data_IF_670226795339
#
_entry.id   IF_670226795339
#
_cell.length_a   1.000
_cell.length_b   1.000
_cell.length_c   1.000
_cell.angle_alpha   90.00
_cell.angle_beta   90.00
_cell.angle_gamma   90.00
#
_symmetry.space_group_name_H-M   'P 1'
#
loop_
_entity.id
_entity.type
_entity.pdbx_description
1 polymer ?
#
# COMPACT_ATOMS: atom_id res chain seq x y z
N UNK A 1 -6.87 4.31 22.25
CA UNK A 1 -5.98 5.81 21.81
C UNK A 1 -5.20 5.75 20.71
N UNK A 2 -5.14 6.45 19.65
CA UNK A 2 -4.93 6.30 18.18
C UNK A 2 -3.29 6.63 18.34
N UNK A 3 -2.17 5.28 18.05
CA UNK A 3 -1.20 5.88 17.97
C UNK A 3 -0.31 5.85 16.71
N UNK A 4 0.58 6.54 16.35
CA UNK A 4 0.79 6.90 15.14
C UNK A 4 2.34 7.39 15.28
N UNK A 5 2.94 7.27 14.05
CA UNK A 5 4.25 7.36 13.76
C UNK A 5 4.87 7.62 11.84
N UNK A 6 5.52 8.29 12.34
CA UNK A 6 6.08 8.44 10.90
C UNK A 6 7.57 8.04 10.77
N UNK A 7 7.99 7.05 9.27
CA UNK A 7 9.27 6.54 8.75
C UNK A 7 9.69 7.45 7.58
N UNK A 8 10.96 7.88 7.77
CA UNK A 8 11.89 8.39 6.31
C UNK A 8 11.94 7.31 5.39
N UNK A 9 11.82 7.45 4.49
CA UNK A 9 12.27 6.48 3.77
C UNK A 9 12.96 7.03 2.23
N UNK A 10 13.28 6.05 1.09
CA UNK A 10 13.64 6.72 0.00
C UNK A 10 12.50 7.41 -0.73
N UNK A 11 11.40 6.93 -1.06
CA UNK A 11 10.07 7.29 -1.01
C UNK A 11 9.61 8.90 -0.87
N UNK A 12 10.63 8.99 0.13
CA UNK A 12 9.91 10.03 1.44
C UNK A 12 9.16 9.45 2.88
N UNK A 13 8.68 10.05 3.75
CA UNK A 13 7.98 10.19 4.60
C UNK A 13 6.85 9.10 4.31
N UNK A 14 6.49 8.08 5.05
CA UNK A 14 5.39 7.79 5.18
C UNK A 14 4.93 7.67 6.92
N UNK A 15 3.29 7.34 7.01
CA UNK A 15 3.03 7.80 8.64
C UNK A 15 2.06 5.87 8.41
N UNK A 16 2.06 5.86 9.69
CA UNK A 16 1.79 4.66 10.41
C UNK A 16 0.35 4.28 11.32
N UNK A 17 -0.61 4.23 11.35
CA UNK A 17 -1.51 4.57 12.73
C UNK A 17 -2.36 3.79 13.17
N UNK A 18 -2.39 3.34 14.08
CA UNK A 18 -2.76 2.58 14.70
C UNK A 18 -3.62 2.62 16.11
N UNK A 19 -4.43 1.20 16.24
CA UNK A 19 -5.64 1.30 17.31
C UNK A 19 -5.72 -0.01 18.13
N UNK A 20 -5.90 -0.01 18.96
CA UNK A 20 -6.15 -1.64 19.74
C UNK A 20 -5.11 -2.74 18.76
N UNK A 21 -3.95 -2.30 18.80
CA UNK A 21 -3.00 -3.72 18.24
C UNK A 21 -2.95 -3.63 16.70
N UNK A 22 -3.95 -3.07 15.87
CA UNK A 22 -4.26 -3.17 14.71
C UNK A 22 -3.88 -1.59 14.00
N UNK A 23 -2.68 -2.05 12.90
CA UNK A 23 -3.13 -0.65 12.03
C UNK A 23 -4.11 -0.93 10.74
N UNK A 24 -4.44 0.61 10.58
CA UNK A 24 -5.53 1.12 10.41
C UNK A 24 -5.74 2.05 9.00
N UNK A 25 -4.80 2.59 9.01
CA UNK A 25 -4.28 3.56 8.32
C UNK A 25 -2.59 3.80 7.86
N UNK A 26 -2.40 3.50 6.47
CA UNK A 26 -1.08 4.10 6.47
C UNK A 26 -0.69 4.97 5.24
N UNK A 27 -0.26 6.04 5.05
CA UNK A 27 -0.16 7.46 4.05
C UNK A 27 1.14 7.81 3.93
N UNK A 28 1.27 8.34 2.83
CA UNK A 28 2.14 8.83 2.31
C UNK A 28 2.21 10.23 3.26
N UNK A 29 3.34 11.04 4.04
CA UNK A 29 3.64 12.44 4.50
C UNK A 29 4.18 12.00 6.05
N UNK A 30 3.86 12.79 6.92
CA UNK A 30 4.69 12.84 7.78
C UNK A 30 3.41 12.90 9.10
N UNK A 31 3.34 12.97 10.48
CA UNK A 31 2.76 13.27 11.41
C UNK A 31 3.41 14.02 12.03
N UNK A 32 2.76 15.17 12.72
CA UNK A 32 2.93 16.23 14.02
C UNK A 32 3.82 15.80 15.13
N UNK A 33 3.39 14.76 15.53
CA UNK A 33 3.43 13.99 17.37
C UNK A 33 3.52 12.14 16.64
N UNK A 34 4.53 11.62 17.51
CA UNK A 34 4.75 10.11 17.34
C UNK A 34 4.22 9.48 18.87
N UNK A 35 3.74 8.70 18.44
CA UNK A 35 3.18 8.12 19.76
C UNK A 35 3.02 6.79 19.32
N UNK A 36 4.34 6.14 19.57
CA UNK A 36 4.84 4.80 19.41
C UNK A 36 4.13 3.33 20.00
N UNK A 37 4.41 2.10 19.48
CA UNK A 37 3.75 1.15 20.26
C UNK A 37 4.36 0.17 19.55
N UNK A 38 4.18 -1.27 20.17
CA UNK A 38 5.01 -2.48 19.66
C UNK A 38 4.62 -2.93 18.60
N UNK A 39 3.22 -2.79 17.93
CA UNK A 39 2.91 -3.01 16.37
C UNK A 39 3.62 -2.11 15.69
N UNK A 40 3.50 -0.45 15.94
CA UNK A 40 4.24 0.11 14.89
C UNK A 40 6.04 0.31 14.96
N UNK A 41 6.43 -0.37 16.08
CA UNK A 41 7.73 -0.55 15.82
C UNK A 41 8.28 -1.89 14.92
N UNK A 42 7.66 -2.59 14.97
CA UNK A 42 7.80 -4.05 14.07
C UNK A 42 7.53 -3.48 12.79
N UNK A 43 6.34 -3.02 12.05
CA UNK A 43 6.12 -1.77 11.28
C UNK A 43 7.21 -1.40 10.82
N UNK A 44 7.68 -0.19 11.33
CA UNK A 44 8.81 0.53 11.04
C UNK A 44 10.31 -0.16 10.70
N UNK A 45 10.46 -0.58 11.40
CA UNK A 45 11.55 -2.40 11.39
C UNK A 45 11.40 -3.13 10.00
N UNK A 46 10.07 -3.75 9.40
CA UNK A 46 9.92 -4.45 8.41
C UNK A 46 9.90 -3.35 6.94
N UNK A 47 9.53 -2.43 7.65
CA UNK A 47 9.38 -1.19 6.58
C UNK A 47 11.29 -0.75 5.49
N UNK A 48 12.02 -0.06 7.08
CA UNK A 48 13.03 -0.04 6.62
C UNK A 48 13.56 -1.62 5.70
N UNK A 49 13.68 -2.38 6.57
CA UNK A 49 14.17 -3.45 5.47
C UNK A 49 14.04 -3.83 4.15
N UNK A 50 12.98 -3.56 4.11
CA UNK A 50 12.13 -3.49 2.62
C UNK A 50 13.34 -2.72 1.62
N UNK A 51 12.87 -1.13 2.30
CA UNK A 51 13.60 -0.16 1.04
C UNK A 51 15.10 -0.58 1.32
N UNK A 52 15.61 -1.35 2.15
CA UNK A 52 17.10 -1.75 2.27
C UNK A 52 17.30 -2.95 1.04
N UNK A 53 15.95 -3.19 0.97
CA UNK A 53 16.18 -5.01 -0.09
C UNK A 53 16.25 -6.00 0.65
N UNK A 54 16.20 -6.13 2.02
CA UNK A 54 16.41 -6.85 3.23
C UNK A 54 15.30 -8.21 3.49
N UNK A 55 14.22 -7.27 2.58
CA UNK A 55 13.16 -8.32 2.54
C UNK A 55 12.17 -7.90 1.61
N UNK A 56 10.86 -8.72 1.11
CA UNK A 56 10.08 -8.50 0.18
C UNK A 56 8.84 -8.27 0.67
N UNK A 57 8.94 -8.60 2.29
CA UNK A 57 7.72 -8.86 2.70
C UNK A 57 7.64 -7.67 4.08
N UNK A 58 6.65 -7.09 4.39
CA UNK A 58 6.22 -5.99 4.88
C UNK A 58 4.54 -6.59 5.74
N UNK A 59 4.36 -6.78 6.69
CA UNK A 59 3.15 -7.68 7.62
C UNK A 59 3.59 -6.77 8.98
N UNK A 60 2.10 -6.30 9.26
CA UNK A 60 2.07 -5.77 10.61
C UNK A 60 -0.08 -6.27 10.68
N UNK A 61 -0.21 -6.56 12.27
CA UNK A 61 -1.40 -6.40 12.42
C UNK A 61 -2.33 -5.59 11.54
N UNK A 62 -3.57 -5.60 10.69
CA UNK A 62 -3.89 -4.00 10.16
C UNK A 62 -5.64 -5.08 10.20
N UNK A 63 -6.17 -3.67 10.23
CA UNK A 63 -7.99 -4.08 9.64
C UNK A 63 -8.46 -3.28 8.36
N UNK A 64 -8.66 -3.95 7.71
CA UNK A 64 -9.08 -3.57 5.90
C UNK A 64 -10.82 -2.95 6.50
N UNK A 65 -10.94 -2.01 6.00
CA UNK A 65 -12.58 -1.77 6.40
C UNK A 65 -13.34 -1.40 5.40
N UNK A 66 -14.08 -2.07 4.91
CA UNK A 66 -14.78 -2.36 3.89
C UNK A 66 -15.83 -2.93 3.49
N UNK A 67 -16.42 -3.01 2.13
CA UNK A 67 -17.00 -4.26 1.83
C UNK A 67 -16.65 -5.55 1.54
N UNK A 68 -17.46 -6.70 1.20
CA UNK A 68 -16.90 -7.67 0.75
C UNK A 68 -16.12 -7.75 -0.06
N UNK A 69 -16.97 -7.09 -1.93
CA UNK A 69 -15.77 -6.88 -3.21
C UNK A 69 -14.18 -6.27 -2.78
N UNK A 70 -14.75 -5.02 -1.64
CA UNK A 70 -13.52 -3.93 -1.71
C UNK A 70 -12.56 -5.15 -0.85
N UNK A 71 -12.75 -5.87 0.14
CA UNK A 71 -11.76 -6.43 0.66
C UNK A 71 -10.95 -8.36 -0.13
N UNK A 72 -11.76 -8.38 -0.84
CA UNK A 72 -11.36 -9.63 -1.59
C UNK A 72 -10.23 -9.12 -2.84
N UNK A 73 -10.60 -8.25 -3.40
CA UNK A 73 -9.87 -7.36 -4.51
C UNK A 73 -8.57 -6.96 -3.75
N UNK A 74 -8.62 -6.17 -2.68
CA UNK A 74 -7.28 -5.70 -1.61
C UNK A 74 -6.49 -6.87 -1.26
N UNK A 75 -6.91 -8.65 -0.59
CA UNK A 75 -6.71 -9.17 -0.73
C UNK A 75 -5.93 -9.93 -1.85
N UNK A 76 -6.44 -9.47 -2.89
CA UNK A 76 -5.71 -10.15 -4.24
C UNK A 76 -4.12 -9.21 -4.54
N UNK A 77 -4.59 -7.69 -4.34
CA UNK A 77 -3.50 -7.24 -4.53
C UNK A 77 -2.24 -7.48 -3.70
N UNK A 78 -2.77 -7.82 -2.31
CA UNK A 78 -1.38 -8.39 -1.03
C UNK A 78 -0.60 -9.85 -1.89
N UNK A 79 -1.23 -10.49 -2.77
CA UNK A 79 -0.59 -11.39 -3.70
C UNK A 79 0.71 -10.83 -4.75
N UNK A 80 -0.01 -9.38 -5.08
CA UNK A 80 1.68 -9.24 -6.33
C UNK A 80 2.42 -9.02 -5.40
N UNK A 81 3.35 -9.51 -5.83
CA UNK A 81 4.85 -9.50 -5.15
C UNK A 81 5.48 -7.99 -5.99
N UNK A 82 6.36 -7.20 -4.72
CA UNK A 82 7.39 -6.07 -5.36
C UNK A 82 8.41 -6.93 -6.99
N UNK A 83 8.06 -6.09 -7.55
CA UNK A 83 8.53 -6.41 -9.20
C UNK A 83 7.63 -6.65 -9.84
N UNK A 84 6.75 -7.22 -10.19
CA UNK A 84 5.14 -7.67 -10.29
C UNK A 84 4.28 -6.77 -10.25
N UNK A 85 3.22 -6.76 -11.78
CA UNK A 85 2.16 -5.86 -11.58
C UNK A 85 1.36 -6.48 -12.54
N UNK A 86 -0.01 -6.03 -12.02
CA UNK A 86 -1.35 -6.52 -12.86
C UNK A 86 -1.72 -5.38 -13.60
N UNK A 87 -2.95 -5.74 -14.36
CA UNK A 87 -3.57 -4.40 -14.93
C UNK A 87 -5.06 -4.55 -14.64
N UNK A 88 -5.72 -3.45 -14.42
CA UNK A 88 -6.46 -3.25 -13.68
C UNK A 88 -7.82 -4.77 -14.07
N UNK A 89 -7.66 -4.64 -15.22
CA UNK A 89 -8.53 -5.34 -16.62
C UNK A 89 -8.49 -6.78 -16.04
N UNK A 90 -7.16 -7.38 -15.86
CA UNK A 90 -7.26 -8.78 -15.33
C UNK A 90 -7.56 -9.18 -13.89
N UNK A 91 -7.42 -7.86 -13.12
CA UNK A 91 -8.49 -8.05 -11.68
C UNK A 91 -10.02 -7.80 -12.33
N UNK A 92 -10.58 -7.43 -13.27
CA UNK A 92 -11.37 -6.82 -13.25
C UNK A 92 -12.49 -8.03 -14.10
N UNK A 93 -11.68 -8.63 -14.75
CA UNK A 93 -12.15 -10.53 -15.37
C UNK A 93 -12.32 -10.98 -14.25
N UNK A 94 -11.62 -11.44 -13.21
CA UNK A 94 -11.67 -12.26 -12.07
C UNK A 94 -12.85 -11.74 -11.56
N UNK A 95 -13.26 -10.26 -10.95
CA UNK A 95 -14.27 -10.59 -10.00
C UNK A 95 -15.84 -9.41 -10.94
N UNK A 96 -15.34 -9.64 -11.92
CA UNK A 96 -16.69 -9.53 -13.17
C UNK A 96 -17.02 -8.17 -13.15
N UNK A 97 -15.95 -6.99 -12.46
CA UNK A 97 -16.10 -5.68 -12.66
C UNK A 97 -15.58 -4.84 -14.06
N UNK A 98 -15.62 -3.73 -14.19
CA UNK A 98 -15.08 -3.33 -14.83
C UNK A 98 -14.13 -2.74 -14.06
N UNK A 99 -12.39 -2.61 -15.20
CA UNK A 99 -11.33 -1.44 -14.56
C UNK A 99 -11.04 -0.59 -14.25
N UNK A 100 -12.70 0.07 -14.44
CA UNK A 100 -13.02 1.58 -13.90
C UNK A 100 -13.34 1.64 -12.26
N UNK A 101 -13.95 0.22 -11.93
CA UNK A 101 -14.14 -0.10 -10.90
C UNK A 101 -13.06 -0.51 -9.96
N UNK A 102 -12.65 -1.47 -10.98
CA UNK A 102 -11.47 -1.71 -10.18
C UNK A 102 -10.33 -0.75 -9.42
N UNK A 103 -10.38 0.10 -10.29
CA UNK A 103 -9.48 1.82 -10.39
C UNK A 103 -9.88 2.35 -8.67
N UNK A 104 -11.47 2.38 -8.87
CA UNK A 104 -12.17 2.66 -7.41
C UNK A 104 -11.51 2.32 -6.47
N UNK A 105 -11.97 1.22 -6.32
CA UNK A 105 -11.93 0.32 -5.42
C UNK A 105 -9.52 0.35 -4.68
N UNK A 106 -9.58 0.24 -5.79
CA UNK A 106 -8.11 0.65 -5.04
C UNK A 106 -7.63 1.83 -5.07
N UNK A 107 -8.30 3.08 -5.25
CA UNK A 107 -8.63 4.06 -4.81
C UNK A 107 -9.00 4.73 -3.19
N UNK A 108 -9.53 3.52 -2.85
CA UNK A 108 -10.10 3.21 -1.56
C UNK A 108 -9.42 2.71 -0.41
N UNK A 109 -8.09 2.34 -0.87
CA UNK A 109 -7.10 1.65 0.12
C UNK A 109 -6.69 2.51 1.16
N UNK A 110 -6.79 1.72 1.99
CA UNK A 110 -6.09 3.02 3.16
C UNK A 110 -4.89 2.33 4.02
N UNK A 111 -4.59 1.30 3.55
CA UNK A 111 -2.81 0.81 3.68
C UNK A 111 -2.33 0.55 2.45
N UNK A 112 -1.36 1.79 2.43
CA UNK A 112 -0.45 1.68 1.57
C UNK A 112 0.69 1.00 1.46
N UNK A 113 1.37 0.30 0.42
CA UNK A 113 2.28 -0.59 0.94
C UNK A 113 1.75 -2.23 1.30
N UNK A 114 1.02 -2.27 2.19
CA UNK A 114 0.57 -3.25 3.30
C UNK A 114 -0.73 -4.06 1.91
N UNK A 115 -1.15 -3.28 1.51
CA UNK A 115 -1.78 -3.27 0.17
C UNK A 115 -1.36 -2.60 -0.82
N UNK A 116 -0.50 -3.23 -1.25
CA UNK A 116 0.27 -2.80 -2.49
C UNK A 116 -1.23 -2.22 -3.64
N UNK A 117 -1.25 -1.45 -3.93
CA UNK A 117 -2.07 -0.73 -4.76
C UNK A 117 -1.59 -0.23 -6.10
N UNK A 118 -0.39 0.42 -5.76
CA UNK A 118 0.66 0.89 -6.95
C UNK A 118 1.02 -0.42 -7.70
N UNK A 119 0.93 -1.34 -7.42
CA UNK A 119 1.75 -2.46 -8.38
C UNK A 119 0.09 -2.64 -9.23
N UNK A 120 -0.92 -2.05 -9.56
CA UNK A 120 -1.91 -2.04 -10.54
C UNK A 120 -1.61 -1.11 -11.44
N UNK A 121 -1.76 -1.48 -12.70
CA UNK A 121 -1.54 -0.95 -13.99
C UNK A 121 -2.70 -0.39 -14.90
N UNK A 122 -2.71 0.48 -15.82
CA UNK A 122 -3.27 0.09 -16.72
C UNK A 122 -3.15 -1.02 -17.80
N UNK A 123 -3.77 -1.71 -18.80
CA UNK A 123 -3.94 -2.94 -19.63
C UNK A 123 -3.12 -2.41 -20.48
N UNK A 124 -2.82 -1.20 -21.19
CA UNK A 124 -1.99 -0.89 -22.38
C UNK A 124 -0.47 -0.50 -21.38
N UNK A 125 0.04 -0.59 -20.77
CA UNK A 125 1.23 -0.70 -19.35
C UNK A 125 1.70 0.54 -19.56
N UNK A 126 0.80 1.64 -19.15
CA UNK A 126 1.03 3.35 -18.60
C UNK A 126 0.16 2.71 -17.00
N UNK A 127 1.40 3.74 -16.40
CA UNK A 127 1.12 3.13 -14.58
C UNK A 127 -0.02 3.63 -14.41
N UNK A 128 -1.17 4.49 -14.88
CA UNK A 128 -2.68 4.99 -14.37
C UNK A 128 -2.43 5.48 -13.22
N UNK A 129 -3.47 6.33 -12.58
CA UNK A 129 -3.86 7.04 -11.67
C UNK A 129 -2.97 6.55 -10.40
N UNK A 130 -3.40 7.59 -9.47
CA UNK A 130 -2.83 7.52 -7.66
C UNK A 130 -3.73 7.86 -6.78
N UNK A 131 -4.14 8.07 -6.15
CA UNK A 131 -5.08 9.33 -5.00
C UNK A 131 -4.62 9.65 -3.82
N UNK A 132 -3.47 8.36 -3.82
CA UNK A 132 -2.49 8.20 -2.49
C UNK A 132 -1.91 10.49 -2.61
N UNK A 133 -1.31 10.60 -1.18
CA UNK A 133 -0.37 11.72 -1.11
C UNK A 133 0.82 11.52 -1.95
N UNK A 134 0.84 13.08 -2.72
CA UNK A 134 2.14 11.90 -3.44
C UNK A 134 1.85 11.86 -5.00
N UNK A 135 0.83 11.15 -4.97
CA UNK A 135 0.21 10.72 -6.70
C UNK A 135 1.12 9.92 -7.31
N UNK A 136 0.61 10.26 -8.31
CA UNK A 136 1.46 9.34 -9.70
C UNK A 136 3.04 9.56 -9.40
N UNK A 137 3.74 10.22 -8.97
CA UNK A 137 5.22 10.48 -8.93
C UNK A 137 5.56 9.55 -7.69
N UNK A 138 4.53 9.32 -6.56
CA UNK A 138 5.08 8.34 -5.36
C UNK A 138 4.80 7.08 -6.01
N UNK A 139 3.77 6.81 -7.33
CA UNK A 139 3.28 5.56 -7.56
C UNK A 139 4.66 5.27 -8.57
N UNK A 140 5.51 6.18 -9.09
CA UNK A 140 6.14 5.67 -9.76
C UNK A 140 7.69 5.37 -9.35
N UNK A 141 7.69 6.56 -8.31
CA UNK A 141 9.04 6.03 -7.57
C UNK A 141 9.17 4.60 -6.86
N UNK A 142 7.78 3.73 -5.97
CA UNK A 142 7.40 3.04 -5.72
C UNK A 142 7.76 1.57 -6.72
N UNK A 143 7.33 2.07 -7.67
CA UNK A 143 7.26 1.15 -9.08
C UNK A 143 9.24 0.42 -9.41
N UNK A 144 9.85 1.89 -9.44
CA UNK A 144 10.57 2.20 -10.04
C UNK A 144 12.06 0.93 -9.24
N UNK A 145 11.52 1.11 -7.63
CA UNK A 145 12.53 0.81 -6.49
C UNK A 145 11.97 -0.70 -6.42
N UNK A 146 10.74 -0.95 -6.91
CA UNK A 146 10.51 -2.43 -6.87
C UNK A 146 10.90 -3.33 -7.96
N UNK A 147 10.98 -2.40 -9.05
CA UNK A 147 11.85 -3.37 -10.47
C UNK A 147 13.17 -3.64 -10.44
N UNK A 148 14.16 -2.93 -9.79
CA UNK A 148 15.69 -3.00 -9.21
C UNK A 148 15.72 -4.00 -8.82
N UNK A 149 15.93 -5.49 -8.84
CA UNK A 149 16.35 -7.02 -8.40
C UNK A 149 18.02 -6.13 -7.92
#
# INVERSE_FOLDING_TARGET
MIKQISIKTRVGWISAYENKGKIFQIKFGRVKKQINSKVLKKFARDLSYFFKRKTNIIYAPHKMEGNLIQKKVWGDLRKIKPGQTKSYGMIAKKYKLSPRHVGKICSQNKLLLLVPCHRVINNNGNIGGFTSVGGIKLKKKLLEFEKIN
#
